data_IF_661301977622
#
_entry.id   IF_661301977622
#
_cell.length_a   1.000
_cell.length_b   1.000
_cell.length_c   1.000
_cell.angle_alpha   90.00
_cell.angle_beta   90.00
_cell.angle_gamma   90.00
#
_symmetry.space_group_name_H-M   'P 1'
#
loop_
_entity.id
_entity.type
_entity.pdbx_description
1 polymer ?
#
# COMPACT_ATOMS: atom_id res chain seq x y z
N UNK A 1 22.29 -3.55 10.01
CA UNK A 1 21.25 -3.21 10.07
C UNK A 1 20.12 -2.75 8.16
N UNK A 2 18.87 -3.47 8.30
CA UNK A 2 18.12 -3.24 7.34
C UNK A 2 17.13 -2.27 7.03
N UNK A 3 17.76 -0.97 6.90
CA UNK A 3 16.34 -0.28 6.53
C UNK A 3 16.11 -0.37 4.90
N UNK A 4 15.02 -0.22 4.47
CA UNK A 4 14.25 -1.41 3.47
C UNK A 4 14.76 -0.02 2.41
N UNK A 5 15.50 -0.14 1.65
CA UNK A 5 16.71 0.33 0.59
C UNK A 5 15.97 0.23 -0.98
N UNK A 6 14.62 -0.68 -0.86
CA UNK A 6 13.88 -0.54 -2.18
C UNK A 6 12.93 0.45 -2.59
N UNK A 7 13.06 1.01 -3.73
CA UNK A 7 12.23 2.31 -3.97
C UNK A 7 11.15 2.34 -3.29
N UNK A 8 11.26 3.55 -2.79
CA UNK A 8 10.59 4.53 -2.44
C UNK A 8 9.24 3.86 -3.45
N UNK A 9 7.84 2.90 -3.18
CA UNK A 9 6.92 3.31 -3.53
C UNK A 9 6.18 4.39 -4.08
N UNK A 10 6.37 4.96 -5.44
CA UNK A 10 5.56 6.12 -5.91
C UNK A 10 4.24 5.49 -5.95
N UNK A 11 3.51 5.61 -4.47
CA UNK A 11 1.91 5.53 -4.60
C UNK A 11 0.91 6.52 -5.20
N UNK A 12 1.55 7.61 -5.67
CA UNK A 12 1.42 8.32 -6.34
C UNK A 12 1.58 8.25 -7.72
N UNK A 13 0.94 7.75 -8.57
CA UNK A 13 0.96 7.70 -9.89
C UNK A 13 -0.22 8.67 -10.46
N UNK A 14 0.36 8.80 -11.63
CA UNK A 14 -0.66 9.06 -12.75
C UNK A 14 -0.90 7.86 -13.25
N UNK A 15 -2.26 7.74 -13.96
CA UNK A 15 -3.07 6.37 -14.14
C UNK A 15 -3.72 6.62 -15.53
N UNK A 16 -2.96 5.67 -16.57
CA UNK A 16 -3.90 4.88 -18.22
C UNK A 16 -5.46 4.71 -16.81
N UNK A 17 -5.92 5.32 -17.16
CA UNK A 17 -7.62 4.60 -16.40
C UNK A 17 -8.33 3.93 -17.83
N UNK A 18 -8.13 4.18 -19.20
CA UNK A 18 -8.53 4.11 -19.61
C UNK A 18 -7.74 4.15 -21.37
N UNK A 19 -8.10 3.19 -21.81
CA UNK A 19 -7.71 3.15 -23.77
C UNK A 19 -8.73 2.47 -24.39
N UNK A 20 -8.90 2.44 -25.38
CA UNK A 20 -9.80 2.11 -26.71
C UNK A 20 -8.73 0.96 -27.65
N UNK A 21 -7.25 0.76 -27.49
CA UNK A 21 -6.49 -0.01 -28.14
C UNK A 21 -5.01 -0.10 -27.41
N UNK A 22 -4.05 -0.65 -27.64
CA UNK A 22 -2.90 -0.59 -27.47
C UNK A 22 -1.78 0.55 -27.48
N UNK A 23 -1.80 0.91 -25.86
CA UNK A 23 -0.49 1.73 -25.76
C UNK A 23 0.46 1.27 -25.99
N UNK A 24 1.87 2.10 -25.99
CA UNK A 24 2.92 1.99 -25.76
C UNK A 24 3.75 2.87 -24.84
N UNK A 25 4.12 2.75 -23.83
CA UNK A 25 4.85 3.45 -22.30
C UNK A 25 6.30 3.47 -22.89
N UNK A 26 7.34 4.57 -22.75
CA UNK A 26 8.64 4.41 -22.73
C UNK A 26 8.88 4.78 -21.09
N UNK A 27 9.57 4.42 -20.08
CA UNK A 27 9.83 5.39 -19.13
C UNK A 27 11.23 5.74 -19.10
N UNK A 28 11.86 6.66 -18.65
CA UNK A 28 12.94 7.52 -18.47
C UNK A 28 14.14 6.54 -18.07
N UNK A 29 14.83 6.43 -19.21
CA UNK A 29 15.89 5.23 -19.43
C UNK A 29 15.93 3.67 -19.50
N UNK A 30 14.56 3.90 -19.95
CA UNK A 30 14.27 2.86 -21.10
C UNK A 30 14.72 2.78 -22.50
N UNK A 31 15.17 1.80 -23.38
CA UNK A 31 15.32 1.83 -24.48
C UNK A 31 14.62 1.59 -25.52
N UNK A 32 13.93 1.53 -25.12
CA UNK A 32 12.53 1.10 -26.16
C UNK A 32 10.87 1.48 -25.55
N UNK A 33 10.08 1.57 -26.21
CA UNK A 33 8.73 1.57 -26.05
C UNK A 33 7.83 0.41 -25.58
N UNK A 34 7.28 0.10 -24.36
CA UNK A 34 6.82 -1.27 -24.40
C UNK A 34 5.10 -0.91 -24.32
N UNK A 35 4.69 -2.17 -24.56
CA UNK A 35 2.93 -2.22 -24.74
C UNK A 35 2.59 -2.47 -23.24
N UNK A 36 1.30 -1.83 -22.82
CA UNK A 36 1.05 -1.55 -21.69
C UNK A 36 -0.47 -1.35 -21.88
N UNK A 37 -1.20 -1.78 -20.97
CA UNK A 37 -2.71 -2.40 -20.78
C UNK A 37 -3.51 -1.32 -19.86
N UNK A 38 -4.73 -1.14 -19.89
CA UNK A 38 -5.19 -0.20 -18.53
C UNK A 38 -5.05 -0.41 -17.13
N UNK A 39 -4.91 0.70 -16.37
CA UNK A 39 -4.90 0.63 -15.37
C UNK A 39 -3.04 0.74 -14.86
N UNK A 40 -2.32 0.93 -16.05
CA UNK A 40 -0.80 0.88 -16.24
C UNK A 40 -0.50 2.36 -15.25
N UNK A 41 0.38 2.59 -13.90
CA UNK A 41 0.66 3.36 -13.76
C UNK A 41 1.89 4.37 -14.62
N UNK A 42 1.55 5.57 -14.36
CA UNK A 42 2.78 6.65 -15.17
C UNK A 42 3.63 7.47 -14.30
N UNK A 43 4.68 7.52 -14.73
CA UNK A 43 5.15 8.57 -13.63
C UNK A 43 6.13 9.75 -14.61
N UNK A 44 6.45 11.23 -13.56
CA UNK A 44 7.10 11.88 -14.52
C UNK A 44 8.00 11.64 -15.12
N UNK A 45 8.53 12.54 -16.63
CA UNK A 45 9.06 11.75 -17.19
C UNK A 45 9.13 11.11 -18.60
N UNK A 46 7.35 9.88 -17.99
CA UNK A 46 7.43 9.06 -18.81
C UNK A 46 6.77 9.61 -20.29
N UNK A 47 7.27 9.01 -21.46
CA UNK A 47 6.57 9.42 -22.72
C UNK A 47 5.39 8.37 -23.41
N UNK A 48 4.36 8.49 -23.83
CA UNK A 48 3.51 7.54 -24.22
C UNK A 48 3.15 7.88 -25.20
N UNK A 49 2.74 7.02 -26.49
CA UNK A 49 2.84 6.49 -27.95
C UNK A 49 1.28 6.12 -28.00
N UNK A 50 0.33 6.48 -27.90
CA UNK A 50 -1.13 6.05 -28.38
C UNK A 50 -1.14 6.02 -30.34
N UNK A 51 -0.83 4.70 -30.80
CA UNK A 51 -1.14 4.73 -32.34
C UNK A 51 -2.49 5.72 -32.95
N UNK A 52 -2.62 5.81 -34.35
CA UNK A 52 -3.90 6.68 -34.86
C UNK A 52 -4.65 6.20 -34.42
N UNK A 53 -6.05 6.60 -34.37
CA UNK A 53 -7.15 6.20 -33.75
C UNK A 53 -7.38 5.70 -32.28
N UNK A 54 -6.17 5.59 -31.87
CA UNK A 54 -6.47 4.86 -30.32
C UNK A 54 -6.11 6.49 -29.08
N UNK A 55 -7.17 6.22 -28.54
CA UNK A 55 -7.67 7.33 -27.71
C UNK A 55 -7.53 6.55 -26.28
N UNK A 56 -6.62 7.36 -25.38
CA UNK A 56 -5.84 7.18 -24.02
C UNK A 56 -6.87 7.96 -23.18
N UNK A 57 -7.31 8.03 -21.53
CA UNK A 57 -7.55 8.89 -20.63
C UNK A 57 -6.38 8.81 -19.76
N UNK A 58 -6.16 9.83 -19.17
CA UNK A 58 -4.73 9.67 -17.90
C UNK A 58 -5.93 10.48 -16.77
N UNK A 59 -5.59 9.77 -15.55
CA UNK A 59 -5.66 10.02 -14.12
C UNK A 59 -4.71 10.61 -13.64
N UNK A 60 -4.75 12.25 -13.13
CA UNK A 60 -3.56 12.45 -12.56
C UNK A 60 -4.07 12.45 -11.18
N UNK A 61 -2.13 12.95 -10.20
CA UNK A 61 -2.72 12.34 -8.93
C UNK A 61 -3.60 13.58 -7.93
N UNK A 62 -3.99 14.85 -8.53
CA UNK A 62 -4.67 15.61 -8.36
C UNK A 62 -5.94 15.63 -8.62
N UNK A 63 -6.52 14.26 -9.11
CA UNK A 63 -7.74 13.89 -9.06
C UNK A 63 -8.24 14.15 -10.58
N UNK A 64 -7.65 14.53 -11.65
CA UNK A 64 -7.71 15.60 -12.73
C UNK A 64 -7.67 14.15 -13.69
N UNK A 65 -8.46 14.61 -14.76
CA UNK A 65 -8.28 13.97 -16.01
C UNK A 65 -8.44 14.63 -17.49
N UNK A 66 -7.27 13.31 -17.95
CA UNK A 66 -6.69 14.37 -18.97
C UNK A 66 -6.99 13.12 -20.29
N UNK A 67 -7.22 13.75 -22.00
CA UNK A 67 -7.11 12.79 -22.90
C UNK A 67 -5.37 13.06 -24.02
N UNK A 68 -5.05 12.17 -24.17
CA UNK A 68 -3.55 12.40 -24.54
C UNK A 68 -3.65 12.10 -26.33
N UNK A 69 -2.88 12.93 -26.62
CA UNK A 69 -3.27 13.25 -28.70
C UNK A 69 -3.19 11.99 -28.82
N UNK A 70 -3.93 11.37 -30.24
CA UNK A 70 -3.61 10.09 -31.14
C UNK A 70 -2.38 10.44 -31.75
N UNK A 71 -1.69 9.15 -32.14
CA UNK A 71 -0.17 9.33 -33.17
C UNK A 71 0.47 10.32 -33.05
N UNK A 72 0.75 10.19 -31.82
CA UNK A 72 1.98 11.48 -31.05
C UNK A 72 2.74 10.88 -29.82
N UNK A 73 3.72 11.28 -29.92
CA UNK A 73 4.52 10.68 -28.90
C UNK A 73 4.63 11.90 -28.39
N UNK A 74 4.09 11.50 -26.69
CA UNK A 74 3.51 12.65 -25.52
C UNK A 74 4.20 12.33 -24.27
N UNK A 75 4.94 13.35 -23.79
CA UNK A 75 5.82 13.49 -22.77
C UNK A 75 4.64 13.74 -21.77
N UNK A 76 4.40 13.05 -20.60
CA UNK A 76 3.45 13.01 -19.59
C UNK A 76 3.62 14.46 -18.70
N UNK A 77 4.84 14.91 -18.50
CA UNK A 77 4.91 15.91 -17.64
C UNK A 77 4.05 17.17 -18.25
N UNK A 78 3.90 17.64 -19.67
CA UNK A 78 3.08 18.52 -20.34
C UNK A 78 1.84 18.30 -19.61
N UNK A 79 0.53 16.87 -19.31
CA UNK A 79 -0.11 17.13 -19.47
C UNK A 79 -0.89 16.44 -17.71
N UNK A 80 0.23 15.38 -17.08
CA UNK A 80 0.03 15.74 -15.59
C UNK A 80 1.59 16.07 -15.05
N UNK A 81 1.51 17.30 -14.19
CA UNK A 81 2.81 18.10 -13.70
C UNK A 81 3.22 17.26 -12.48
N UNK A 82 4.14 16.74 -12.48
CA UNK A 82 4.89 15.93 -11.43
C UNK A 82 4.35 17.15 -9.83
N UNK A 83 4.47 15.41 -8.82
CA UNK A 83 3.73 16.28 -7.48
C UNK A 83 4.78 17.59 -6.89
N UNK A 84 3.61 18.58 -6.56
CA UNK A 84 5.16 19.59 -5.84
C UNK A 84 5.58 18.77 -4.52
N UNK A 85 4.92 17.85 -4.26
CA UNK A 85 5.60 17.44 -2.89
C UNK A 85 5.90 15.72 -2.82
N UNK A 86 7.29 15.47 -2.46
CA UNK A 86 7.25 13.97 -2.30
C UNK A 86 7.05 14.08 -1.00
N UNK A 87 6.11 13.23 -0.57
CA UNK A 87 5.58 12.48 0.69
C UNK A 87 6.65 11.63 1.11
N UNK A 88 7.68 12.15 2.26
CA UNK A 88 8.29 11.17 2.81
C UNK A 88 7.93 10.24 3.68
N UNK A 89 6.97 9.30 2.87
CA UNK A 89 6.09 8.17 3.61
C UNK A 89 7.38 7.68 4.79
N UNK A 90 6.38 7.97 5.69
CA UNK A 90 6.77 6.49 7.16
C UNK A 90 6.46 5.25 6.91
N UNK A 91 7.71 4.66 6.80
CA UNK A 91 8.18 3.05 6.39
C UNK A 91 8.32 2.30 7.55
N UNK A 92 7.40 1.82 8.13
CA UNK A 92 7.80 0.57 9.57
C UNK A 92 8.57 -0.27 8.79
N UNK A 93 9.64 -0.90 9.66
CA UNK A 93 10.61 -1.64 9.34
C UNK A 93 9.96 -2.67 9.28
N UNK A 94 9.60 -3.66 9.02
CA UNK A 94 9.08 -5.43 8.11
C UNK A 94 9.88 -6.25 9.41
N UNK A 95 8.77 -6.67 10.15
CA UNK A 95 9.41 -7.93 11.24
C UNK A 95 8.15 -9.12 11.70
N UNK A 96 8.61 -10.19 11.62
CA UNK A 96 7.33 -11.23 11.86
C UNK A 96 7.01 -10.81 13.26
N UNK A 97 5.80 -10.43 13.55
CA UNK A 97 5.10 -10.36 14.68
C UNK A 97 4.99 -11.64 15.20
N UNK A 98 5.18 -11.98 16.28
CA UNK A 98 4.56 -12.86 17.07
C UNK A 98 2.82 -13.41 17.25
N UNK A 99 2.49 -14.53 16.59
CA UNK A 99 1.08 -14.65 16.52
C UNK A 99 0.32 -15.00 18.22
N UNK A 100 1.45 -15.20 19.30
CA UNK A 100 1.56 -15.25 20.67
C UNK A 100 0.75 -13.61 21.27
N UNK A 101 1.18 -12.72 20.56
CA UNK A 101 0.72 -11.75 21.36
C UNK A 101 -0.58 -10.67 20.26
N UNK A 102 -1.70 -10.13 20.79
CA UNK A 102 -2.45 -9.49 19.72
C UNK A 102 -1.64 -8.02 19.22
N UNK A 103 -1.21 -8.26 18.90
CA UNK A 103 -0.47 -6.99 17.64
C UNK A 103 -1.37 -6.62 17.00
N UNK A 104 -1.68 -4.85 16.82
CA UNK A 104 -1.98 -3.90 16.34
C UNK A 104 -2.37 -4.15 14.77
N UNK A 105 -3.23 -4.46 14.21
CA UNK A 105 -3.39 -4.14 12.85
C UNK A 105 -3.87 -2.71 12.46
N UNK A 106 -4.97 -2.52 13.13
CA UNK A 106 -5.46 -1.10 12.95
C UNK A 106 -5.90 -0.55 13.83
N UNK A 107 -5.84 0.98 14.03
CA UNK A 107 -5.16 1.79 13.14
C UNK A 107 -3.74 1.75 13.70
N UNK A 108 -2.75 1.45 12.78
CA UNK A 108 -1.16 1.48 13.11
C UNK A 108 -0.48 2.24 11.82
N UNK A 109 0.52 2.62 12.65
CA UNK A 109 1.50 3.76 11.98
C UNK A 109 0.85 4.32 10.83
N UNK A 110 -0.60 5.18 11.02
CA UNK A 110 -1.21 5.91 9.91
C UNK A 110 -2.02 7.11 10.77
N UNK A 111 -2.36 7.97 9.88
CA UNK A 111 -3.29 9.48 10.15
C UNK A 111 -4.57 8.50 9.86
N UNK A 112 -6.11 9.42 10.21
CA UNK A 112 -6.86 9.04 10.01
C UNK A 112 -8.37 10.35 10.27
N UNK A 113 -9.07 9.98 9.19
CA UNK A 113 -9.95 11.00 8.73
C UNK A 113 -11.03 11.24 9.87
N UNK A 114 -11.35 9.79 10.36
CA UNK A 114 -12.74 9.60 11.02
C UNK A 114 -11.98 9.65 12.82
N UNK A 115 -13.32 10.03 13.84
CA UNK A 115 -13.04 10.61 14.95
C UNK A 115 -13.34 9.21 15.50
N UNK A 116 -13.82 8.02 15.21
CA UNK A 116 -14.17 6.37 15.97
C UNK A 116 -13.92 5.52 14.70
N UNK A 117 -12.42 5.73 14.59
CA UNK A 117 -11.66 4.30 13.88
C UNK A 117 -12.43 3.29 14.22
N UNK A 118 -12.47 2.22 13.71
CA UNK A 118 -11.95 0.57 13.84
C UNK A 118 -11.25 0.11 14.12
N UNK A 119 -11.19 -0.61 15.81
CA UNK A 119 -9.76 -0.90 16.34
C UNK A 119 -9.30 -1.99 15.86
N UNK A 120 -8.51 -2.83 15.74
CA UNK A 120 -8.53 -3.91 15.39
C UNK A 120 -7.37 -4.77 15.46
N UNK A 121 -6.89 -6.07 15.75
CA UNK A 121 -5.56 -7.36 16.53
C UNK A 121 -5.98 -8.36 16.08
N UNK A 122 -4.49 -9.18 16.02
CA UNK A 122 -4.95 -10.38 15.94
C UNK A 122 -4.77 -10.95 17.02
N UNK A 123 -5.82 -12.09 16.60
CA UNK A 123 -6.53 -13.41 18.25
C UNK A 123 -5.02 -13.98 18.83
N UNK A 124 -4.74 -13.28 19.35
CA UNK A 124 -3.91 -14.35 20.65
C UNK A 124 -4.62 -15.34 21.28
N UNK A 125 -4.63 -16.66 20.37
CA UNK A 125 -5.27 -17.33 20.22
C UNK A 125 -5.67 -18.23 21.47
N UNK A 126 -4.95 -17.98 22.48
CA UNK A 126 -4.85 -18.57 24.19
C UNK A 126 -5.57 -17.91 24.75
N UNK A 127 -6.18 -16.52 24.47
CA UNK A 127 -7.09 -15.49 25.17
C UNK A 127 -8.47 -15.42 25.56
N UNK A 128 -9.35 -15.33 26.08
CA UNK A 128 -10.55 -15.33 26.50
C UNK A 128 -11.05 -14.16 26.45
N UNK A 129 -10.31 -12.63 26.83
CA UNK A 129 -10.70 -11.67 26.74
C UNK A 129 -9.36 -10.80 26.67
N UNK A 130 -10.23 -9.33 26.32
CA UNK A 130 -9.07 -8.33 25.86
C UNK A 130 -9.50 -7.10 26.70
N UNK A 131 -8.45 -6.65 27.09
CA UNK A 131 -8.05 -5.13 27.79
C UNK A 131 -7.83 -4.08 26.90
N UNK A 132 -8.96 -3.66 26.05
CA UNK A 132 -8.86 -2.01 24.76
C UNK A 132 -8.27 -0.97 25.49
N UNK A 133 -7.29 -0.53 25.19
CA UNK A 133 -6.58 1.04 25.34
C UNK A 133 -6.60 2.01 24.61
N UNK A 134 -7.24 3.14 24.22
CA UNK A 134 -6.90 4.38 23.81
C UNK A 134 -6.29 5.66 24.05
N UNK A 135 -5.17 5.54 24.24
CA UNK A 135 -4.47 6.79 25.20
C UNK A 135 -3.46 7.79 24.06
N UNK A 136 -3.08 8.90 24.54
CA UNK A 136 -2.47 9.95 23.81
C UNK A 136 -3.01 11.26 24.52
N UNK A 137 -2.62 12.28 24.49
CA UNK A 137 -2.25 13.67 25.08
C UNK A 137 -3.43 13.62 25.83
N UNK A 138 -3.88 13.46 27.20
CA UNK A 138 -4.58 13.43 27.73
C UNK A 138 -6.21 12.83 27.90
N UNK A 139 -5.83 11.91 26.96
CA UNK A 139 -6.82 10.44 26.81
C UNK A 139 -6.73 9.61 27.20
N UNK A 140 -7.03 8.58 27.70
CA UNK A 140 -7.02 7.35 28.30
C UNK A 140 -8.50 6.37 28.43
N UNK A 141 -8.92 5.53 27.66
CA UNK A 141 -10.25 5.29 27.28
C UNK A 141 -9.94 4.00 27.49
N UNK A 142 -10.20 3.10 28.20
CA UNK A 142 -9.86 1.65 28.28
C UNK A 142 -11.56 0.47 28.50
N UNK A 143 -11.62 -0.37 27.64
CA UNK A 143 -12.45 -0.91 27.75
C UNK A 143 -12.50 -2.75 27.67
N UNK A 144 -13.32 -3.42 28.49
CA UNK A 144 -12.94 -5.08 28.50
C UNK A 144 -13.77 -5.53 27.41
N UNK A 145 -13.22 -6.20 26.50
CA UNK A 145 -14.71 -7.66 25.23
C UNK A 145 -13.61 -8.85 25.54
N UNK A 146 -14.95 -9.76 25.62
CA UNK A 146 -14.78 -10.80 25.39
C UNK A 146 -14.24 -11.59 23.95
N UNK A 147 -13.73 -12.51 23.98
CA UNK A 147 -13.12 -13.13 22.67
C UNK A 147 -14.21 -12.77 21.80
N UNK A 148 -15.54 -14.00 22.31
CA UNK A 148 -16.38 -14.43 21.59
C UNK A 148 -17.49 -12.99 20.79
N UNK A 149 -16.97 -11.81 21.70
CA UNK A 149 -17.78 -10.86 20.97
C UNK A 149 -16.95 -10.18 20.16
N UNK A 150 -15.72 -9.93 20.20
CA UNK A 150 -15.19 -9.09 19.02
C UNK A 150 -14.31 -10.01 17.87
N UNK A 151 -13.86 -11.27 17.88
CA UNK A 151 -13.36 -11.97 17.37
C UNK A 151 -13.46 -12.62 16.31
N UNK A 152 -13.47 -13.09 14.79
CA UNK A 152 -13.94 -13.39 13.78
C UNK A 152 -12.46 -14.14 13.33
N UNK A 153 -12.54 -15.32 12.50
CA UNK A 153 -11.45 -15.98 11.87
C UNK A 153 -9.88 -15.46 12.66
N UNK A 154 -9.70 -15.13 13.66
CA UNK A 154 -8.20 -15.11 14.12
C UNK A 154 -7.96 -13.47 13.97
N UNK A 155 -8.99 -12.27 13.93
CA UNK A 155 -8.78 -11.42 13.74
C UNK A 155 -10.00 -10.61 14.53
N UNK A 156 -9.63 -9.47 15.51
CA UNK A 156 -10.32 -9.14 16.90
C UNK A 156 -10.57 -7.70 16.21
N UNK A 157 -11.92 -7.00 16.68
CA UNK A 157 -12.38 -5.71 16.24
C UNK A 157 -13.11 -5.20 17.11
N UNK A 158 -13.32 -3.94 17.38
CA UNK A 158 -14.12 -3.02 17.74
C UNK A 158 -14.20 -1.81 17.43
N UNK A 159 -15.39 -0.99 17.36
CA UNK A 159 -15.06 0.80 17.08
C UNK A 159 -15.24 1.64 17.95
N UNK A 160 -14.14 2.27 17.98
CA UNK A 160 -14.26 3.65 19.35
C UNK A 160 -15.25 4.51 19.07
N UNK A 161 -15.69 4.07 20.21
CA UNK A 161 -17.20 4.90 20.43
C UNK A 161 -17.31 6.51 20.77
N UNK A 162 -15.94 6.63 20.90
CA UNK A 162 -15.76 8.64 20.45
C UNK A 162 -16.09 9.23 21.73
N UNK A 163 -17.21 8.53 22.99
CA UNK A 163 -16.85 8.94 24.15
C UNK A 163 -15.98 9.84 24.72
N UNK A 164 -14.41 9.60 24.59
CA UNK A 164 -13.30 10.49 24.89
C UNK A 164 -12.89 11.08 23.19
N UNK A 165 -13.55 12.26 22.73
CA UNK A 165 -13.14 12.89 21.32
C UNK A 165 -11.83 12.70 20.80
N UNK A 166 -11.31 12.01 19.51
CA UNK A 166 -9.86 12.03 19.05
C UNK A 166 -10.05 13.75 18.25
N UNK A 167 -8.90 14.01 19.02
CA UNK A 167 -8.98 15.58 18.61
C UNK A 167 -7.58 15.60 17.84
N UNK A 168 -8.26 16.40 16.46
CA UNK A 168 -7.37 17.18 15.29
C UNK A 168 -5.90 17.07 15.76
N UNK A 169 -5.23 16.70 14.64
CA UNK A 169 -3.36 16.92 15.21
C UNK A 169 -3.01 16.01 16.51
N UNK A 170 -3.49 15.22 16.92
CA UNK A 170 -3.15 14.82 18.28
C UNK A 170 -3.06 13.07 18.00
N UNK A 171 -1.65 12.82 18.32
CA UNK A 171 -1.53 11.47 18.18
C UNK A 171 -2.11 10.24 19.43
N UNK A 172 -2.54 9.28 19.12
CA UNK A 172 -2.58 8.56 19.91
C UNK A 172 -1.93 6.71 19.68
N UNK A 173 -2.10 6.12 20.68
CA UNK A 173 -1.66 4.57 20.32
C UNK A 173 -2.91 3.84 21.21
N UNK A 174 -2.85 2.82 19.90
CA UNK A 174 -4.08 1.27 20.70
C UNK A 174 -3.30 0.55 21.37
N UNK A 175 -3.01 0.10 22.56
CA UNK A 175 -2.90 -1.33 23.20
C UNK A 175 -3.60 -2.19 23.66
N UNK A 176 -3.64 -3.47 23.09
CA UNK A 176 -4.64 -4.04 23.59
C UNK A 176 -3.77 -5.27 24.63
N UNK A 177 -4.13 -5.83 25.71
CA UNK A 177 -3.58 -6.91 26.67
C UNK A 177 -4.71 -7.65 27.14
N UNK A 178 -4.01 -9.53 26.89
CA UNK A 178 -5.41 -10.60 27.23
C UNK A 178 -5.03 -10.95 28.75
N UNK A 179 -6.25 -11.90 29.21
CA UNK A 179 -6.19 -12.55 30.22
C UNK A 179 -5.00 -13.37 30.17
N UNK A 180 -4.51 -13.47 29.89
CA UNK A 180 -2.98 -14.07 29.47
C UNK A 180 -1.72 -13.76 29.89
N UNK A 181 -1.60 -12.41 30.22
CA UNK A 181 -0.22 -11.12 30.57
C UNK A 181 0.21 -10.78 28.93
N UNK A 182 -0.26 -11.03 27.97
CA UNK A 182 0.48 -10.96 26.47
C UNK A 182 -0.37 -9.56 26.11
N UNK A 183 0.93 -8.46 25.31
CA UNK A 183 0.43 -7.20 25.36
C UNK A 183 0.42 -7.20 23.67
N UNK A 184 0.23 -6.38 23.17
CA UNK A 184 0.74 -5.67 21.80
C UNK A 184 1.79 -4.83 21.51
N UNK A 185 1.98 -4.23 23.15
CA UNK A 185 3.03 -3.20 23.56
C UNK A 185 4.40 -4.40 23.30
N UNK A 186 4.11 -5.66 22.97
CA UNK A 186 5.40 -6.53 23.27
C UNK A 186 5.88 -6.38 21.31
N UNK A 187 5.28 -6.12 21.19
CA UNK A 187 5.52 -5.48 19.51
C UNK A 187 6.97 -4.26 20.14
N UNK A 188 8.11 -4.48 19.82
CA UNK A 188 9.20 -3.55 19.80
C UNK A 188 9.29 -2.56 18.56
N UNK A 189 8.34 -2.82 17.43
CA UNK A 189 8.46 -2.10 16.45
C UNK A 189 7.89 -0.93 17.04
N UNK A 190 8.94 0.12 16.38
CA UNK A 190 8.81 2.00 16.94
C UNK A 190 7.83 2.43 16.07
N UNK A 191 7.00 3.31 16.49
CA UNK A 191 5.77 4.45 15.75
C UNK A 191 4.83 3.84 14.99
N UNK A 192 4.15 2.47 15.91
CA UNK A 192 2.74 1.97 15.50
C UNK A 192 1.45 2.78 15.91
N UNK A 193 2.00 4.07 16.89
CA UNK A 193 0.24 4.83 16.91
C UNK A 193 -0.60 5.14 15.63
N UNK A 194 -1.13 6.74 15.88
CA UNK A 194 -1.86 6.66 15.17
C UNK A 194 -2.45 8.29 15.18
N UNK A 195 -2.41 9.02 14.30
CA UNK A 195 -3.14 10.47 14.44
C UNK A 195 -3.88 10.94 13.61
N UNK A 196 -4.71 11.71 14.49
CA UNK A 196 -6.19 12.27 13.75
C UNK A 196 -5.51 13.41 13.08
N UNK A 197 -5.80 13.25 11.55
CA UNK A 197 -5.77 14.39 10.76
C UNK A 197 -5.95 15.93 10.93
N UNK A 198 -5.40 16.96 10.54
CA UNK A 198 -5.68 18.48 11.22
C UNK A 198 -7.65 18.47 9.96
N UNK A 199 -8.02 19.52 10.21
CA UNK A 199 -9.12 19.70 9.85
C UNK A 199 -9.07 20.38 8.62
N UNK A 200 -8.19 21.28 8.19
CA UNK A 200 -7.76 21.78 6.92
C UNK A 200 -7.48 20.78 6.21
N UNK A 201 -6.57 19.64 6.03
CA UNK A 201 -6.11 18.79 5.47
C UNK A 201 -7.21 17.68 5.07
N UNK A 202 -8.22 17.57 6.07
CA UNK A 202 -9.36 16.52 6.11
C UNK A 202 -9.98 17.22 4.87
N UNK A 203 -10.31 18.24 5.34
CA UNK A 203 -11.39 19.08 3.59
C UNK A 203 -10.64 19.08 2.72
N UNK A 204 -9.40 19.16 2.25
CA UNK A 204 -8.82 19.49 1.14
C UNK A 204 -8.97 17.67 0.22
N UNK A 205 -9.08 16.61 1.25
CA UNK A 205 -8.74 15.06 1.20
C UNK A 205 -10.22 15.09 0.35
N UNK A 206 -10.83 15.19 1.55
CA UNK A 206 -12.70 14.94 0.93
C UNK A 206 -12.78 15.57 -0.18
N UNK A 207 -12.23 17.31 0.10
CA UNK A 207 -12.69 17.38 -1.57
C UNK A 207 -12.15 16.71 -3.06
N UNK A 208 -10.83 16.06 -2.85
CA UNK A 208 -10.28 15.33 -4.19
C UNK A 208 -11.36 13.63 -4.00
N UNK A 209 -11.16 13.48 -2.58
CA UNK A 209 -12.23 12.47 -2.87
C UNK A 209 -13.16 12.22 -3.21
N UNK A 210 -14.25 13.46 -3.16
CA UNK A 210 -15.57 13.49 -3.91
C UNK A 210 -15.93 13.89 -5.50
N UNK A 211 -14.58 14.42 -5.43
CA UNK A 211 -14.30 14.60 -7.05
C UNK A 211 -13.83 12.81 -7.76
N UNK A 212 -13.46 12.28 -7.05
CA UNK A 212 -12.77 10.87 -7.68
C UNK A 212 -14.15 10.31 -7.78
N UNK A 213 -15.10 9.91 -6.69
CA UNK A 213 -16.76 9.23 -6.52
C UNK A 213 -17.43 9.96 -7.66
N UNK A 214 -17.44 11.41 -7.99
CA UNK A 214 -18.63 11.90 -8.82
C UNK A 214 -17.89 11.68 -10.31
N UNK A 215 -16.57 11.90 -10.82
CA UNK A 215 -16.18 11.73 -11.74
C UNK A 215 -16.42 10.31 -12.50
N UNK A 216 -16.55 10.59 -14.00
CA UNK A 216 -16.82 9.67 -14.92
C UNK A 216 -15.43 8.83 -15.01
N UNK A 217 -15.06 7.98 -13.80
CA UNK A 217 -14.53 7.09 -13.83
C UNK A 217 -14.69 5.81 -13.91
N UNK A 218 -14.34 4.21 -14.15
CA UNK A 218 -14.73 3.46 -14.37
C UNK A 218 -14.77 2.72 -12.82
N UNK A 219 -15.90 2.23 -12.41
CA UNK A 219 -16.24 1.46 -11.16
C UNK A 219 -15.50 0.99 -10.86
N UNK A 220 -14.31 0.17 -11.25
CA UNK A 220 -13.47 -0.52 -10.67
C UNK A 220 -11.94 0.46 -10.36
N UNK A 221 -11.98 1.45 -11.01
CA UNK A 221 -10.72 2.21 -10.68
C UNK A 221 -10.95 3.01 -9.30
N UNK A 222 -12.34 3.42 -9.12
CA UNK A 222 -12.55 4.34 -8.31
C UNK A 222 -11.69 3.95 -7.01
N UNK A 223 -11.50 2.94 -6.57
CA UNK A 223 -11.07 2.13 -5.64
C UNK A 223 -9.43 2.58 -5.21
N UNK A 224 -8.85 2.19 -6.22
CA UNK A 224 -7.80 2.46 -6.59
C UNK A 224 -7.38 3.61 -6.51
N UNK A 225 -7.70 4.78 -7.31
CA UNK A 225 -7.72 6.03 -7.05
C UNK A 225 -8.16 6.39 -5.86
N UNK A 226 -8.99 6.27 -5.00
CA UNK A 226 -9.21 6.35 -3.55
C UNK A 226 -8.08 6.06 -3.05
N UNK A 227 -7.50 4.90 -3.02
CA UNK A 227 -6.61 4.30 -1.90
C UNK A 227 -5.32 5.12 -2.54
N UNK A 228 -4.87 5.28 -3.51
CA UNK A 228 -3.60 6.06 -3.53
C UNK A 228 -3.48 7.53 -2.82
N UNK A 229 -4.99 8.38 -2.79
CA UNK A 229 -4.84 9.64 -2.44
C UNK A 229 -4.71 9.40 -0.82
N UNK A 230 -5.12 8.81 -0.27
CA UNK A 230 -5.31 7.98 1.18
C UNK A 230 -3.88 8.14 1.87
N UNK A 231 -2.99 6.73 1.04
CA UNK A 231 -1.79 6.41 0.65
C UNK A 231 -0.69 7.58 0.99
N UNK A 232 -1.54 8.71 0.02
CA UNK A 232 -0.51 9.87 -0.14
C UNK A 232 -0.68 10.84 1.34
N UNK A 233 -1.62 10.97 1.82
CA UNK A 233 -1.65 11.40 3.39
C UNK A 233 -1.97 10.66 4.18
N UNK A 234 -0.70 9.70 4.34
CA UNK A 234 -0.58 8.58 4.72
C UNK A 234 -1.74 8.11 5.86
N UNK A 235 -3.02 7.84 5.25
CA UNK A 235 -4.78 7.29 5.62
C UNK A 235 -4.52 6.24 5.17
N UNK A 236 -3.44 5.78 5.66
CA UNK A 236 -3.11 3.64 5.41
C UNK A 236 -4.16 2.93 5.52
N UNK A 237 -4.77 3.13 7.22
CA UNK A 237 -5.99 2.55 7.41
C UNK A 237 -7.33 2.24 6.41
N UNK A 238 -7.60 3.70 6.20
CA UNK A 238 -8.83 3.88 5.19
C UNK A 238 -8.45 3.46 3.69
N UNK A 239 -7.05 3.76 3.76
CA UNK A 239 -6.58 2.79 2.29
C UNK A 239 -6.28 1.17 1.85
N UNK A 240 -6.28 1.00 2.88
CA UNK A 240 -6.81 -0.61 3.52
C UNK A 240 -8.13 -1.15 3.37
N UNK A 241 -8.67 -0.48 3.91
CA UNK A 241 -9.99 -0.54 3.71
C UNK A 241 -10.84 -0.67 2.70
N UNK A 242 -10.58 0.69 1.93
CA UNK A 242 -11.05 0.09 0.75
C UNK A 242 -10.57 -0.59 -0.21
N UNK A 243 -9.54 -1.10 -0.50
CA UNK A 243 -8.96 -2.32 -0.74
C UNK A 243 -9.33 -3.49 -0.81
N UNK A 244 -9.40 -4.04 0.64
CA UNK A 244 -9.82 -4.90 0.94
C UNK A 244 -11.53 -5.35 0.79
N UNK A 245 -12.02 -4.25 0.77
CA UNK A 245 -13.61 -4.42 -0.01
C UNK A 245 -14.01 -4.59 -1.03
N UNK A 246 -12.52 -4.70 -1.64
CA UNK A 246 -12.75 -5.18 -3.52
C UNK A 246 -12.04 -6.19 -3.18
N UNK A 247 -11.28 -7.32 -2.22
CA UNK A 247 -11.19 -8.54 -2.99
C UNK A 247 -11.82 -9.44 -3.44
N UNK A 248 -13.26 -9.67 -3.31
CA UNK A 248 -14.20 -10.45 -3.98
C UNK A 248 -14.47 -10.01 -5.50
N UNK A 249 -14.58 -8.88 -6.07
CA UNK A 249 -15.18 -8.04 -7.08
C UNK A 249 -14.28 -7.99 -8.55
N UNK A 250 -12.81 -7.82 -8.07
CA UNK A 250 -12.01 -7.13 -9.23
C UNK A 250 -10.73 -7.85 -9.39
N UNK A 251 -10.52 -7.79 -10.23
CA UNK A 251 -9.57 -8.82 -11.25
C UNK A 251 -8.25 -7.50 -11.66
N UNK A 252 -8.10 -6.51 -10.68
CA UNK A 252 -7.23 -5.24 -11.35
C UNK A 252 -6.01 -5.65 -10.28
N UNK A 253 -5.09 -6.37 -11.14
CA UNK A 253 -3.71 -6.44 -10.16
C UNK A 253 -2.83 -5.47 -9.33
N UNK A 254 -2.88 -4.01 -9.95
CA UNK A 254 -2.46 -3.10 -8.84
C UNK A 254 -3.29 -2.99 -7.54
N UNK A 255 -4.49 -3.34 -7.15
CA UNK A 255 -5.15 -3.35 -6.07
C UNK A 255 -4.31 -3.86 -5.00
N UNK A 256 -4.20 -5.20 -5.39
CA UNK A 256 -3.50 -6.19 -4.70
C UNK A 256 -2.17 -6.11 -4.45
N UNK A 257 -1.56 -5.45 -5.20
CA UNK A 257 -0.51 -4.82 -5.34
C UNK A 257 -0.44 -3.97 -4.24
N UNK A 258 -1.28 -2.94 -4.62
CA UNK A 258 -1.05 -1.29 -3.68
C UNK A 258 -1.06 -2.09 -2.08
N UNK A 259 -2.47 -2.83 -1.92
CA UNK A 259 -2.75 -3.42 -0.70
C UNK A 259 -1.39 -4.02 0.07
N UNK A 260 -0.85 -4.73 -0.64
CA UNK A 260 0.24 -5.54 -0.52
C UNK A 260 1.70 -4.68 0.64
N UNK A 261 1.86 -3.55 -0.43
CA UNK A 261 2.70 -2.52 -0.34
C UNK A 261 2.28 -1.87 1.00
N UNK A 262 0.53 -1.69 1.11
CA UNK A 262 0.23 -0.74 2.36
C UNK A 262 0.68 -1.38 3.58
N UNK A 263 0.00 -3.13 3.34
CA UNK A 263 0.45 -3.67 4.82
C UNK A 263 2.11 -3.72 5.37
N UNK A 264 2.56 -3.93 3.93
CA UNK A 264 4.46 -3.95 3.97
C UNK A 264 4.59 -2.77 5.03
N UNK A 265 3.99 -1.38 4.66
CA UNK A 265 4.82 -0.12 4.91
C UNK A 265 4.21 -0.37 6.55
N UNK A 266 2.96 -0.10 7.34
CA UNK A 266 2.65 -0.63 8.36
C UNK A 266 3.66 -1.61 8.92
N UNK A 267 3.98 -2.55 8.11
CA UNK A 267 5.22 -3.74 8.89
C UNK A 267 4.71 -4.71 9.02
N UNK A 268 3.10 -5.18 8.50
CA UNK A 268 2.14 -6.34 8.34
C UNK A 268 2.57 -7.11 7.58
N UNK A 269 3.57 -8.30 7.65
CA UNK A 269 4.25 -8.74 6.73
C UNK A 269 3.60 -10.15 6.05
N UNK A 270 2.87 -10.82 7.35
CA UNK A 270 1.82 -11.69 7.27
C UNK A 270 0.35 -11.56 6.18
N UNK A 271 -0.09 -10.21 6.60
CA UNK A 271 -0.92 -9.52 5.93
C UNK A 271 -0.86 -9.27 4.42
N UNK A 272 0.80 -8.67 4.22
CA UNK A 272 0.98 -7.90 3.15
C UNK A 272 1.16 -9.44 2.16
N UNK A 273 1.46 -10.72 2.22
CA UNK A 273 1.51 -12.28 1.52
C UNK A 273 0.35 -12.37 0.92
N UNK A 274 -0.81 -12.14 1.17
CA UNK A 274 -2.00 -12.86 0.40
C UNK A 274 -2.18 -11.68 -1.08
N UNK A 275 -2.35 -10.19 -0.89
CA UNK A 275 -2.44 -9.64 -1.64
C UNK A 275 -1.17 -9.69 -2.76
N UNK A 276 -0.09 -9.73 -2.25
CA UNK A 276 0.97 -9.66 -3.83
C UNK A 276 0.71 -10.85 -4.34
N UNK A 277 0.22 -12.44 -3.45
CA UNK A 277 0.06 -13.63 -4.31
C UNK A 277 -0.58 -13.33 -4.99
N UNK A 278 -1.84 -13.01 -4.81
CA UNK A 278 -2.73 -12.83 -5.86
C UNK A 278 -2.74 -11.31 -6.83
N UNK A 279 -2.05 -10.39 -6.88
CA UNK A 279 -1.12 -9.27 -7.84
C UNK A 279 -0.23 -10.46 -8.92
N UNK A 280 0.44 -11.30 -8.16
CA UNK A 280 1.31 -12.06 -8.99
C UNK A 280 0.54 -13.18 -9.70
N UNK A 281 -0.71 -13.40 -9.48
CA UNK A 281 -1.54 -15.06 -10.19
C UNK A 281 -2.52 -13.78 -10.92
N UNK A 282 -3.18 -12.84 -10.62
CA UNK A 282 -3.71 -11.82 -12.02
C UNK A 282 -2.63 -11.48 -13.17
N UNK A 283 -1.62 -10.86 -12.67
CA UNK A 283 -0.45 -10.89 -13.86
C UNK A 283 0.43 -11.55 -15.00
N UNK A 284 0.10 -12.90 -14.63
CA UNK A 284 0.99 -14.19 -15.36
C UNK A 284 0.14 -14.21 -16.16
N UNK A 285 -0.68 -13.92 -17.00
CA UNK A 285 -1.96 -14.02 -17.96
C UNK A 285 -1.85 -12.78 -18.18
N UNK A 286 -1.40 -11.40 -18.29
CA UNK A 286 -1.75 -10.43 -18.96
C UNK A 286 0.10 -9.69 -19.24
N UNK A 287 -0.38 -8.37 -19.96
CA UNK A 287 0.81 -7.61 -20.46
C UNK A 287 1.21 -6.67 -19.08
N UNK A 288 0.68 -7.04 -17.82
CA UNK A 288 1.53 -6.31 -16.80
C UNK A 288 2.67 -6.21 -16.36
N UNK A 289 3.31 -6.30 -17.27
CA UNK A 289 4.83 -7.48 -16.95
C UNK A 289 5.35 -6.68 -15.58
N UNK A 290 5.65 -5.12 -15.25
CA UNK A 290 5.39 -4.43 -14.14
C UNK A 290 5.24 -4.81 -13.12
N UNK A 291 3.78 -4.88 -12.98
CA UNK A 291 2.68 -5.41 -11.70
C UNK A 291 3.45 -6.14 -11.50
N UNK A 292 3.68 -7.26 -12.33
CA UNK A 292 4.14 -8.38 -12.14
C UNK A 292 5.68 -8.77 -11.17
N UNK A 293 6.51 -7.95 -11.77
CA UNK A 293 7.86 -8.13 -11.43
C UNK A 293 7.60 -7.22 -10.13
N UNK A 294 6.94 -5.99 -9.85
CA UNK A 294 6.90 -5.62 -8.41
C UNK A 294 6.41 -6.29 -7.66
N UNK A 295 4.99 -6.68 -7.88
CA UNK A 295 4.15 -7.99 -6.70
C UNK A 295 5.43 -9.31 -6.38
N UNK A 296 6.05 -9.67 -7.45
CA UNK A 296 7.04 -10.56 -7.20
C UNK A 296 8.10 -9.71 -6.46
N UNK A 297 8.81 -8.65 -6.46
CA UNK A 297 9.82 -7.82 -5.58
C UNK A 297 9.07 -7.91 -4.19
N UNK A 298 8.06 -7.82 -4.06
CA UNK A 298 6.97 -7.36 -2.68
C UNK A 298 7.15 -8.72 -1.92
N UNK A 299 6.75 -9.64 -2.48
CA UNK A 299 6.58 -10.86 -2.07
C UNK A 299 7.83 -11.41 -1.78
N UNK A 300 8.59 -11.04 -2.42
CA UNK A 300 10.33 -11.56 -2.19
C UNK A 300 10.63 -11.21 -0.57
N UNK A 301 10.75 -9.65 -0.45
CA UNK A 301 10.69 -8.93 0.55
C UNK A 301 9.83 -9.54 1.68
N UNK A 302 8.62 -9.74 1.62
CA UNK A 302 8.10 -10.08 2.72
C UNK A 302 8.35 -11.80 3.06
N UNK A 303 8.63 -12.23 1.82
CA UNK A 303 8.99 -14.14 2.47
C UNK A 303 10.36 -13.85 3.14
N UNK A 304 11.59 -12.97 2.77
CA UNK A 304 12.49 -13.08 3.28
C UNK A 304 12.30 -12.79 4.98
N UNK A 305 11.53 -11.87 5.10
CA UNK A 305 11.40 -11.16 6.46
C UNK A 305 10.70 -12.11 7.70
N UNK A 306 9.64 -13.19 6.73
CA UNK A 306 9.36 -13.96 7.46
C UNK A 306 10.47 -15.37 7.61
N UNK A 307 11.49 -14.97 7.24
CA UNK A 307 12.29 -16.23 7.76
C UNK A 307 12.55 -17.21 6.27
N UNK A 308 11.61 -17.20 5.28
CA UNK A 308 11.68 -18.20 4.23
C UNK A 308 13.08 -17.43 3.00
N UNK A 309 13.67 -17.19 3.72
CA UNK A 309 14.70 -16.14 3.07
C UNK A 309 15.45 -17.13 1.31
N UNK A 310 15.33 -18.03 1.54
CA UNK A 310 15.52 -18.90 -0.03
C UNK A 310 14.88 -18.10 -1.08
N UNK A 311 12.97 -18.49 -0.60
CA UNK A 311 11.73 -18.04 -1.36
C UNK A 311 12.18 -17.08 -1.68
N UNK A 312 12.06 -16.04 -0.51
CA UNK A 312 12.41 -14.74 -0.83
C UNK A 312 13.98 -13.96 -2.09
N UNK A 313 14.54 -14.77 -1.59
CA UNK A 313 15.73 -14.56 -2.70
C UNK A 313 15.36 -14.61 -4.49
N UNK A 314 14.93 -16.05 -4.00
CA UNK A 314 14.45 -16.43 -5.53
C UNK A 314 13.25 -15.22 -6.16
N UNK A 315 12.54 -14.95 -5.54
CA UNK A 315 11.75 -14.46 -6.19
C UNK A 315 12.08 -12.86 -6.12
N UNK A 316 12.91 -12.15 -5.42
CA UNK A 316 13.99 -10.94 -6.30
C UNK A 316 14.23 -11.19 -7.15
N UNK A 317 15.05 -12.69 -7.53
CA UNK A 317 15.84 -12.53 -8.73
C UNK A 317 15.18 -12.73 -10.05
N UNK A 318 13.90 -13.62 -9.64
CA UNK A 318 12.77 -13.67 -10.42
C UNK A 318 12.40 -12.18 -11.28
N UNK A 319 12.22 -11.49 -10.45
CA UNK A 319 11.58 -10.17 -10.41
C UNK A 319 12.72 -8.87 -10.94
N UNK A 320 14.17 -9.31 -10.60
CA UNK A 320 14.82 -8.32 -11.38
C UNK A 320 14.94 -8.67 -12.95
N UNK A 321 15.03 -10.20 -13.31
CA UNK A 321 15.18 -11.02 -14.57
C UNK A 321 14.30 -10.17 -15.66
N UNK A 322 12.78 -10.06 -14.85
CA UNK A 322 11.57 -9.37 -15.46
C UNK A 322 12.43 -8.30 -16.18
N UNK A 323 12.56 -7.27 -14.87
CA UNK A 323 13.12 -5.86 -15.14
C UNK A 323 14.13 -5.95 -16.11
N UNK A 324 15.03 -7.05 -16.06
CA UNK A 324 16.56 -7.14 -17.45
C UNK A 324 15.67 -7.59 -18.87
N UNK A 325 14.61 -7.83 -18.55
CA UNK A 325 14.18 -8.67 -19.48
C UNK A 325 13.40 -6.92 -20.68
N UNK A 326 13.06 -6.25 -19.83
CA UNK A 326 12.21 -5.54 -20.41
C UNK A 326 12.75 -3.67 -20.25
N UNK A 327 14.23 -3.69 -19.98
CA UNK A 327 15.46 -2.62 -20.06
C UNK A 327 15.09 -1.56 -18.61
N UNK A 328 14.85 -2.34 -17.66
CA UNK A 328 14.40 -1.31 -16.51
C UNK A 328 15.70 -1.38 -15.86
N UNK A 329 16.72 -0.73 -16.21
CA UNK A 329 17.88 -0.88 -15.89
C UNK A 329 18.37 0.08 -14.37
N UNK A 330 17.26 1.14 -13.56
CA UNK A 330 17.09 1.74 -12.59
C UNK A 330 16.84 0.82 -11.19
N UNK A 331 15.13 -0.51 -11.96
CA UNK A 331 15.11 -1.40 -10.59
C UNK A 331 15.64 -2.58 -10.73
N UNK A 332 16.70 -3.02 -11.82
CA UNK A 332 17.78 -3.77 -12.00
C UNK A 332 18.53 -3.21 -10.82
N UNK A 333 19.12 -2.30 -10.92
CA UNK A 333 20.09 -1.83 -9.70
C UNK A 333 20.25 -1.81 -8.56
N UNK A 334 18.54 -1.56 -8.33
CA UNK A 334 18.12 -0.91 -6.79
C UNK A 334 17.81 -2.94 -6.31
N UNK A 335 17.38 -4.00 -7.05
CA UNK A 335 17.19 -5.07 -6.84
C UNK A 335 18.53 -5.95 -7.01
N UNK A 336 19.40 -5.30 -7.41
CA UNK A 336 21.00 -6.13 -7.17
C UNK A 336 21.56 -5.48 -5.99
N UNK A 337 21.55 -4.11 -5.81
CA UNK A 337 22.03 -3.47 -4.23
C UNK A 337 21.25 -4.61 -3.00
N UNK A 338 19.77 -4.52 -3.17
CA UNK A 338 18.92 -5.34 -1.90
C UNK A 338 19.58 -6.41 -2.12
N UNK A 339 20.04 -7.39 -3.25
CA UNK A 339 19.93 -8.77 -2.87
C UNK A 339 21.71 -8.83 -2.64
N UNK A 340 22.07 -7.59 -2.30
CA UNK A 340 23.88 -8.21 -2.22
C UNK A 340 23.92 -7.89 -0.71
N UNK A 341 22.94 -6.86 -0.48
CA UNK A 341 22.97 -6.81 1.22
C UNK A 341 22.23 -7.66 1.84
N UNK A 342 21.11 -8.52 1.30
CA UNK A 342 20.73 -9.99 1.74
C UNK A 342 21.77 -11.05 1.76
N UNK A 343 22.28 -11.05 0.83
CA UNK A 343 23.32 -12.13 0.98
C UNK A 343 24.56 -11.81 2.18
N UNK A 344 24.98 -10.78 2.33
CA UNK A 344 26.07 -10.50 2.89
C UNK A 344 25.34 -10.13 4.95
N UNK A 345 24.07 -9.91 5.12
CA UNK A 345 23.38 -10.30 5.83
C UNK A 345 23.10 -11.80 6.41
N UNK A 346 23.10 -13.16 5.88
CA UNK A 346 23.17 -14.16 5.68
C UNK A 346 24.60 -14.46 6.14
N UNK A 347 25.47 -14.29 5.48
CA UNK A 347 27.14 -14.63 6.08
C UNK A 347 27.48 -14.34 7.43
N UNK A 348 27.16 -13.31 7.60
CA UNK A 348 27.08 -12.57 8.66
C UNK A 348 26.41 -13.09 10.14
N UNK A 349 25.00 -13.60 9.74
CA UNK A 349 24.88 -14.51 11.01
C UNK A 349 25.16 -15.85 10.87
#
# INVERSE_FOLDING_TARGET
MLGSLVSKPVLAGHWIFKTTGRVELEREGWSRFHPVPNYTTINPGDLLRPPSGVRVKLFCDHGKTHSVPAGVTTGINGICPPPRIKSSRRIVRARPVSSSIPYIISPRATRLLTDKPTLSWHDATDASSFMVTVRGRGLNWTEEFSREQVCQQGICQVVYPGSKPLKPGVSYKLVVETDRNRASTEDSTGGLGFTRIKSDQAREIQVIARRIQEQNLPKEFKPLALAELYADYDLTAEAIEILEGQENDQKIAPIYRLLGDLYKRIGLVVEAKGPYSKAVELTTATEHWEELAAAKAGLGEVQYARGNRQEGVSLLEQAKAIYEQFGDRKRVGELEKQLSELKRSEEAQ
#
